data_IF_045449528670
#
_entry.id   IF_045449528670
#
_cell.length_a   1.000
_cell.length_b   1.000
_cell.length_c   1.000
_cell.angle_alpha   90.00
_cell.angle_beta   90.00
_cell.angle_gamma   90.00
#
_symmetry.space_group_name_H-M   'P 1'
#
loop_
_entity.id
_entity.type
_entity.pdbx_description
1 polymer ?
#
# COMPACT_ATOMS: atom_id res chain seq x y z
N UNK A 1 12.03 3.08 0.66
CA UNK A 1 12.45 4.44 -0.07
C UNK A 1 12.21 5.59 0.98
N UNK A 2 13.24 6.13 1.10
CA UNK A 2 13.47 7.27 2.49
C UNK A 2 12.02 7.76 2.72
N UNK A 3 11.22 8.38 1.52
CA UNK A 3 9.96 9.16 2.64
C UNK A 3 9.17 8.15 2.95
N UNK A 4 9.14 6.92 3.15
CA UNK A 4 8.75 5.93 4.10
C UNK A 4 9.28 6.63 5.97
N UNK A 5 10.69 7.23 5.67
CA UNK A 5 10.98 7.51 7.53
C UNK A 5 10.15 8.59 7.53
N UNK A 6 10.14 9.60 6.73
CA UNK A 6 9.99 10.69 7.06
C UNK A 6 8.46 10.90 7.19
N UNK A 7 7.63 10.12 6.50
CA UNK A 7 6.07 9.63 6.95
C UNK A 7 5.72 9.29 8.35
N UNK A 8 6.92 8.35 8.91
CA UNK A 8 6.72 8.20 10.17
C UNK A 8 6.50 8.49 11.29
N UNK A 9 8.11 9.39 11.08
CA UNK A 9 8.09 10.77 12.12
C UNK A 9 7.35 11.63 12.34
N UNK A 10 6.07 12.01 11.65
CA UNK A 10 4.93 13.38 11.60
C UNK A 10 4.42 12.09 12.49
N UNK A 11 3.53 10.79 12.06
CA UNK A 11 2.60 10.56 12.98
C UNK A 11 3.06 10.08 14.77
N UNK A 12 4.41 9.74 14.63
CA UNK A 12 4.76 9.34 15.83
C UNK A 12 4.72 10.73 16.61
N UNK A 13 4.71 11.57 15.69
CA UNK A 13 4.85 12.69 17.05
C UNK A 13 3.62 13.37 17.77
N UNK A 14 2.33 13.20 16.97
CA UNK A 14 1.18 12.92 17.78
C UNK A 14 1.12 12.31 18.57
N UNK A 15 1.93 11.55 19.32
CA UNK A 15 1.76 10.74 20.31
C UNK A 15 0.37 10.21 20.43
N UNK A 16 -0.19 10.02 19.26
CA UNK A 16 -1.91 9.52 19.29
C UNK A 16 -1.55 7.60 18.57
N UNK A 17 -0.58 6.81 18.92
CA UNK A 17 0.13 5.76 18.30
C UNK A 17 -1.61 4.94 18.15
N UNK A 18 -2.37 5.05 19.23
CA UNK A 18 -3.48 4.22 19.22
C UNK A 18 -4.56 4.96 18.06
N UNK A 19 -4.24 5.70 18.10
CA UNK A 19 -5.48 6.77 17.00
C UNK A 19 -5.07 6.97 15.53
N UNK A 20 -3.95 6.23 15.53
CA UNK A 20 -3.41 6.38 13.81
C UNK A 20 -3.22 5.04 13.38
N UNK A 21 -3.66 5.53 12.29
CA UNK A 21 -4.06 3.93 11.33
C UNK A 21 -3.71 4.33 10.48
N UNK A 22 -2.16 3.63 10.29
CA UNK A 22 -1.44 3.23 8.76
C UNK A 22 -2.04 3.38 7.44
N UNK A 23 -3.10 2.74 7.60
CA UNK A 23 -3.93 2.07 6.25
C UNK A 23 -4.73 3.64 5.56
N UNK A 24 -5.06 4.52 6.76
CA UNK A 24 -5.58 5.85 6.51
C UNK A 24 -4.52 6.61 5.13
N UNK A 25 -3.38 6.98 4.77
CA UNK A 25 -3.24 7.40 3.85
C UNK A 25 -2.59 6.50 2.92
N UNK A 26 -2.43 5.38 2.95
CA UNK A 26 -2.38 3.94 2.11
C UNK A 26 -3.63 3.71 1.14
N UNK A 27 -4.55 3.83 1.83
CA UNK A 27 -6.31 3.47 1.33
C UNK A 27 -6.38 4.69 0.31
N UNK A 28 -6.23 5.88 0.59
CA UNK A 28 -6.21 7.42 0.09
C UNK A 28 -5.63 7.25 -1.18
N UNK A 29 -4.34 6.62 -0.85
CA UNK A 29 -3.44 6.57 -2.08
C UNK A 29 -3.53 5.46 -3.63
N UNK A 30 -4.11 4.26 -2.74
CA UNK A 30 -4.81 2.91 -3.55
C UNK A 30 -6.16 4.00 -4.25
N UNK A 31 -6.87 4.37 -3.91
CA UNK A 31 -8.24 5.10 -4.56
C UNK A 31 -8.04 5.49 -5.23
N UNK A 32 -6.51 6.64 -4.96
CA UNK A 32 -6.48 7.76 -5.98
C UNK A 32 -5.61 7.82 -6.96
N UNK A 33 -5.29 6.86 -6.66
CA UNK A 33 -4.04 5.91 -7.90
C UNK A 33 -2.67 6.47 -7.90
N UNK A 34 -2.35 7.06 -6.61
CA UNK A 34 -1.18 7.94 -6.46
C UNK A 34 -0.12 6.95 -6.07
N UNK A 35 0.67 6.50 -7.08
CA UNK A 35 2.07 5.77 -7.33
C UNK A 35 2.98 5.99 -6.52
N UNK A 36 2.74 7.55 -6.73
CA UNK A 36 4.43 7.49 -6.78
C UNK A 36 4.56 7.78 -5.04
N UNK A 37 2.97 8.63 -4.53
CA UNK A 37 2.93 8.70 -2.68
C UNK A 37 2.86 7.04 -2.00
N UNK A 38 2.86 6.16 -2.59
CA UNK A 38 2.46 5.11 -2.32
C UNK A 38 3.34 4.51 -2.41
N UNK A 39 4.44 4.40 -3.32
CA UNK A 39 5.58 3.80 -3.54
C UNK A 39 6.81 4.47 -2.30
N UNK A 40 6.68 6.11 -1.89
CA UNK A 40 7.40 5.93 -0.38
C UNK A 40 7.23 5.43 0.57
N UNK A 41 6.01 4.29 0.52
CA UNK A 41 5.62 3.62 1.80
C UNK A 41 6.65 2.15 1.45
N UNK A 42 7.21 1.58 0.21
CA UNK A 42 7.55 0.62 -0.03
C UNK A 42 8.67 0.26 0.45
N UNK A 43 8.87 -1.31 1.11
CA UNK A 43 10.41 -1.56 1.40
C UNK A 43 11.62 -1.33 -0.19
N UNK A 44 12.81 -1.34 0.61
CA UNK A 44 13.42 -1.94 -0.77
C UNK A 44 13.35 -2.63 -1.44
N UNK A 45 12.89 -3.86 -0.70
CA UNK A 45 12.19 -4.84 -1.76
C UNK A 45 10.61 -5.05 -1.29
N UNK A 46 10.01 -5.14 -2.67
CA UNK A 46 8.52 -5.60 -2.25
C UNK A 46 8.18 -6.57 -3.41
N UNK A 47 7.38 -7.23 -2.83
CA UNK A 47 6.43 -8.54 -4.13
C UNK A 47 5.50 -7.55 -4.39
N UNK A 48 5.29 -7.48 -5.67
CA UNK A 48 3.98 -7.06 -6.27
C UNK A 48 3.44 -7.98 -6.91
N UNK A 49 2.21 -8.27 -7.13
CA UNK A 49 1.13 -9.42 -7.76
C UNK A 49 0.03 -8.46 -8.07
N UNK A 50 -0.40 -8.47 -9.57
CA UNK A 50 -1.29 -7.93 -10.15
C UNK A 50 -1.78 -8.99 -11.41
N UNK A 51 -2.91 -9.48 -10.61
CA UNK A 51 -3.80 -10.35 -11.97
C UNK A 51 -2.68 -11.19 -11.97
N UNK A 52 -2.62 -12.38 -10.97
CA UNK A 52 -1.75 -13.33 -10.97
C UNK A 52 -0.38 -13.30 -11.45
N UNK A 53 0.32 -12.33 -11.63
CA UNK A 53 1.82 -12.30 -11.63
C UNK A 53 2.21 -11.61 -10.57
N UNK A 54 3.66 -12.32 -10.65
CA UNK A 54 4.58 -11.89 -8.91
C UNK A 54 5.53 -11.53 -9.51
N UNK A 55 5.85 -10.37 -8.70
CA UNK A 55 7.57 -9.91 -9.08
C UNK A 55 7.80 -9.14 -8.04
N UNK A 56 9.22 -9.72 -7.51
CA UNK A 56 10.15 -9.11 -6.58
C UNK A 56 10.90 -8.05 -7.14
N UNK A 57 10.77 -6.65 -6.47
CA UNK A 57 11.04 -5.08 -7.66
C UNK A 57 11.60 -4.43 -6.39
N UNK A 58 12.64 -3.59 -6.59
CA UNK A 58 12.59 -2.22 -6.34
C UNK A 58 11.44 -1.63 -6.00
N UNK A 59 11.63 -0.04 -5.11
CA UNK A 59 10.54 0.42 -4.91
C UNK A 59 10.47 1.41 -6.63
N UNK A 60 11.41 1.60 -6.96
CA UNK A 60 10.98 2.19 -8.39
C UNK A 60 10.13 1.36 -9.38
N UNK A 61 10.69 0.49 -9.41
CA UNK A 61 9.97 -0.70 -10.33
C UNK A 61 8.76 -1.00 -10.02
N UNK A 62 8.39 -1.23 -8.59
CA UNK A 62 6.86 -1.66 -7.85
C UNK A 62 6.25 -0.01 -8.08
N UNK A 63 6.44 1.11 -7.84
CA UNK A 63 5.99 2.52 -8.98
C UNK A 63 5.64 2.60 -10.33
N UNK A 64 6.85 1.67 -10.86
CA UNK A 64 6.01 1.75 -12.10
C UNK A 64 5.32 1.49 -12.61
N UNK A 65 5.17 -0.38 -11.84
CA UNK A 65 4.32 -1.60 -12.24
C UNK A 65 2.40 -0.85 -11.64
N UNK A 66 2.50 -0.09 -10.46
CA UNK A 66 1.47 0.54 -10.10
C UNK A 66 0.53 1.42 -11.07
N UNK A 67 1.54 2.65 -11.44
CA UNK A 67 1.29 2.76 -13.00
C UNK A 67 0.67 2.73 -13.92
N UNK A 68 1.74 1.68 -14.39
CA UNK A 68 0.88 1.19 -15.57
C UNK A 68 -0.30 0.45 -15.22
N UNK A 69 -0.69 0.05 -14.06
CA UNK A 69 -2.20 -0.45 -13.82
C UNK A 69 -3.11 0.57 -13.67
N UNK A 70 -2.68 1.42 -13.18
CA UNK A 70 -3.79 2.68 -13.09
C UNK A 70 -4.11 2.89 -14.27
N UNK A 71 -3.14 3.33 -15.07
CA UNK A 71 -3.01 3.35 -16.69
C UNK A 71 -4.43 2.73 -17.18
N UNK A 72 -3.98 1.09 -17.06
CA UNK A 72 -5.11 0.64 -17.56
C UNK A 72 -6.18 0.96 -17.17
N UNK A 73 -6.39 0.93 -15.45
CA UNK A 73 -7.83 0.50 -14.75
C UNK A 73 -7.58 2.00 -13.71
N UNK A 74 -8.51 3.19 -14.55
CA UNK A 74 -8.46 4.34 -13.40
C UNK A 74 -9.27 3.76 -12.68
N UNK A 75 -8.47 4.62 -10.93
CA UNK A 75 -9.02 4.00 -9.87
C UNK A 75 -10.51 4.98 -9.77
N UNK A 76 -11.42 4.77 -8.85
CA UNK A 76 -12.52 5.62 -8.53
C UNK A 76 -12.48 5.63 -6.85
N UNK A 77 -12.19 4.44 -6.12
CA UNK A 77 -12.48 4.35 -4.63
C UNK A 77 -12.00 3.04 -4.10
N UNK A 78 -11.09 2.92 -3.21
CA UNK A 78 -10.53 1.92 -2.35
C UNK A 78 -11.20 1.80 -0.86
N UNK A 79 -11.91 0.78 -0.15
CA UNK A 79 -12.47 0.78 0.91
C UNK A 79 -11.65 -0.54 1.64
N UNK A 80 -11.53 -0.19 2.50
CA UNK A 80 -10.95 -1.24 3.20
C UNK A 80 -12.03 -2.11 3.98
N UNK A 81 -11.85 -3.48 4.29
CA UNK A 81 -12.75 -4.24 4.08
C UNK A 81 -12.13 -5.16 5.46
N UNK A 82 -11.36 -5.16 5.58
CA UNK A 82 -10.46 -6.16 6.59
C UNK A 82 -8.99 -5.56 7.05
N UNK A 83 -8.68 -5.67 8.27
CA UNK A 83 -7.59 -5.18 8.89
C UNK A 83 -7.09 -6.38 10.28
N UNK A 84 -5.70 -6.59 10.33
CA UNK A 84 -5.43 -7.43 11.37
C UNK A 84 -4.07 -6.85 11.52
N UNK A 85 -3.20 -7.00 12.84
CA UNK A 85 -1.95 -7.15 13.42
C UNK A 85 -1.64 -7.96 14.16
N UNK A 86 -0.46 -8.92 14.09
CA UNK A 86 0.46 -9.40 14.61
C UNK A 86 1.60 -9.28 14.72
N UNK A 87 2.35 -8.63 15.98
CA UNK A 87 3.59 -8.28 16.10
C UNK A 87 4.24 -6.93 15.36
N UNK A 88 5.32 -7.53 14.70
CA UNK A 88 5.73 -6.19 13.97
C UNK A 88 5.07 -6.15 12.51
N UNK A 89 3.79 -7.31 12.27
CA UNK A 89 3.52 -7.11 10.84
C UNK A 89 1.39 -6.22 11.06
N UNK A 90 1.28 -5.83 9.85
CA UNK A 90 -0.03 -5.64 9.93
C UNK A 90 -0.41 -5.68 8.16
N UNK A 91 -1.75 -5.92 8.19
CA UNK A 91 -2.13 -6.53 6.65
C UNK A 91 -3.47 -5.89 6.42
N UNK A 92 -3.87 -5.39 5.56
CA UNK A 92 -5.34 -4.37 5.37
C UNK A 92 -5.87 -5.48 3.83
N UNK A 93 -6.63 -6.01 3.74
CA UNK A 93 -7.40 -6.37 2.41
C UNK A 93 -8.89 -5.21 2.52
N UNK A 94 -8.67 -4.83 1.44
CA UNK A 94 -9.99 -3.74 0.47
C UNK A 94 -10.40 -4.18 -0.64
N UNK A 95 -11.35 -3.40 -1.00
CA UNK A 95 -12.05 -3.34 -2.57
C UNK A 95 -11.36 -2.26 -2.92
N UNK A 96 -10.93 -2.02 -4.62
CA UNK A 96 -10.44 -1.15 -5.46
C UNK A 96 -11.13 -0.99 -6.30
N UNK A 97 -12.11 -0.22 -6.36
CA UNK A 97 -13.11 -0.21 -8.01
C UNK A 97 -11.67 1.01 -9.01
N UNK A 98 -11.47 0.28 -9.82
CA UNK A 98 -11.01 0.63 -11.35
C UNK A 98 -11.11 0.67 -12.46
N UNK A 99 -11.72 1.33 -13.34
CA UNK A 99 -11.40 0.84 -14.58
C UNK A 99 -13.00 0.22 -15.03
N UNK A 100 -14.44 0.52 -13.59
CA UNK A 100 -14.96 -0.01 -14.04
C UNK A 100 -15.27 -1.52 -13.36
N UNK A 101 -14.54 -1.98 -12.94
CA UNK A 101 -14.14 -3.38 -12.36
C UNK A 101 -14.06 -3.50 -11.04
N UNK A 102 -13.68 -4.49 -10.19
CA UNK A 102 -13.68 -4.06 -8.59
C UNK A 102 -12.83 -5.06 -8.38
N UNK A 103 -11.65 -4.59 -7.49
CA UNK A 103 -10.39 -5.69 -7.52
C UNK A 103 -10.57 -5.83 -5.69
N UNK A 104 -9.52 -6.73 -5.82
CA UNK A 104 -9.65 -7.29 -3.82
C UNK A 104 -7.99 -6.53 -4.18
N UNK A 105 -7.67 -6.21 -3.39
CA UNK A 105 -6.08 -5.63 -3.49
C UNK A 105 -5.80 -5.76 -1.25
N UNK A 106 -4.62 -6.77 -1.00
CA UNK A 106 -4.32 -6.93 0.16
C UNK A 106 -2.67 -6.39 -0.19
N UNK A 107 -2.66 -5.46 1.11
CA UNK A 107 -1.27 -4.44 1.57
C UNK A 107 -0.70 -5.40 3.02
N UNK A 108 0.44 -5.71 2.60
CA UNK A 108 1.01 -6.33 3.78
C UNK A 108 2.08 -5.56 4.23
N UNK A 109 2.47 -4.95 5.89
CA UNK A 109 3.59 -3.96 6.19
C UNK A 109 4.09 -4.51 7.09
N UNK A 110 5.31 -4.35 7.37
CA UNK A 110 6.06 -5.02 8.33
C UNK A 110 6.68 -3.59 9.35
N UNK A 111 6.81 -3.37 10.45
CA UNK A 111 7.48 -2.57 11.12
C UNK A 111 8.96 -2.70 11.22
N UNK A 112 9.92 -1.51 10.71
CA UNK A 112 11.02 -2.03 10.23
C UNK A 112 11.86 -0.39 11.24
N UNK A 113 12.81 -0.42 12.85
CA UNK A 113 13.53 1.00 12.67
C UNK A 113 12.19 1.97 12.79
N UNK A 114 11.31 1.60 13.83
CA UNK A 114 9.74 2.43 13.94
C UNK A 114 9.26 2.75 12.71
N UNK A 115 9.29 2.48 11.28
CA UNK A 115 8.70 2.68 9.84
C UNK A 115 7.77 1.54 9.63
N UNK A 116 7.08 1.55 9.22
CA UNK A 116 6.30 0.75 8.52
C UNK A 116 6.71 0.84 6.74
N UNK A 117 6.84 -0.41 6.25
CA UNK A 117 7.01 -0.36 5.01
C UNK A 117 6.43 -1.20 4.44
N UNK A 118 5.52 -0.95 3.35
CA UNK A 118 4.98 -2.06 2.64
C UNK A 118 5.67 -3.04 1.76
N UNK A 119 5.70 -4.50 1.96
CA UNK A 119 6.70 -5.67 2.28
C UNK A 119 5.93 -6.73 0.59
N UNK A 120 4.54 -6.67 0.83
CA UNK A 120 3.83 -7.31 -0.73
C UNK A 120 2.61 -6.04 -0.57
N UNK A 121 2.29 -6.18 -2.24
CA UNK A 121 1.07 -5.61 -2.50
C UNK A 121 0.13 -6.78 -3.48
N UNK A 122 -0.46 -6.89 -3.26
CA UNK A 122 -1.66 -7.84 -4.67
C UNK A 122 -2.76 -7.40 -4.72
N UNK A 123 -3.13 -7.49 -5.80
CA UNK A 123 -4.29 -6.78 -6.42
C UNK A 123 -4.82 -8.22 -7.20
N UNK A 124 -6.05 -8.40 -6.91
CA UNK A 124 -6.90 -9.49 -7.92
C UNK A 124 -7.91 -9.21 -8.15
N UNK A 125 -8.47 -9.50 -9.11
CA UNK A 125 -10.06 -9.20 -9.57
C UNK A 125 -10.94 -10.02 -8.49
N UNK A 126 -12.36 -9.35 -8.30
CA UNK A 126 -13.02 -9.81 -7.42
C UNK A 126 -13.42 -11.10 -7.71
#
# INVERSE_FOLDING_TARGET
CANASTQSVIPVSTGNADGFDVFVPISRYLGNGDAEKLSAWFSNSVEITILGESNTCSCSQARQILKSFYAAYTPRSFDVTHKASQGNMKYAIGELKAGGETFVVTVFLCMKNNCYDIHQLKIERL
#
